data_IF_361041671718
#
_entry.id   IF_361041671718
#
_cell.length_a   1.000
_cell.length_b   1.000
_cell.length_c   1.000
_cell.angle_alpha   90.00
_cell.angle_beta   90.00
_cell.angle_gamma   90.00
#
_symmetry.space_group_name_H-M   'P 1'
#
loop_
_entity.id
_entity.type
_entity.pdbx_description
1 polymer ?
#
# COMPACT_ATOMS: atom_id res chain seq x y z
N UNK A 1 -70.41 25.56 -17.26
CA UNK A 1 -69.13 24.58 -17.12
C UNK A 1 -68.60 24.50 -18.47
N UNK A 2 -67.39 25.15 -19.08
CA UNK A 2 -66.60 24.47 -20.30
C UNK A 2 -65.18 25.27 -19.35
N UNK A 3 -64.39 24.16 -19.90
CA UNK A 3 -62.66 24.14 -19.18
C UNK A 3 -61.98 25.23 -19.98
N UNK A 4 -60.93 25.82 -18.87
CA UNK A 4 -59.51 26.95 -19.55
C UNK A 4 -58.58 26.06 -19.63
N UNK A 5 -58.56 25.61 -20.75
CA UNK A 5 -57.11 24.95 -20.74
C UNK A 5 -55.72 26.16 -20.82
N UNK A 6 -54.56 25.65 -19.78
CA UNK A 6 -53.59 26.16 -19.28
C UNK A 6 -52.36 25.18 -20.04
N UNK A 7 -51.64 25.70 -20.97
CA UNK A 7 -50.40 24.87 -21.67
C UNK A 7 -49.35 25.18 -20.49
N UNK A 8 -48.56 24.02 -20.13
CA UNK A 8 -47.78 24.19 -19.05
C UNK A 8 -46.66 23.93 -20.02
N UNK A 9 -45.76 24.40 -20.36
CA UNK A 9 -44.14 24.70 -20.90
C UNK A 9 -43.19 24.10 -20.34
N UNK A 10 -42.86 22.73 -20.65
CA UNK A 10 -41.80 21.62 -20.47
C UNK A 10 -40.47 22.62 -20.67
N UNK A 11 -39.83 22.84 -19.92
CA UNK A 11 -38.11 23.30 -20.48
C UNK A 11 -37.58 22.08 -19.94
N UNK A 12 -37.29 20.91 -20.99
CA UNK A 12 -36.19 19.78 -20.62
C UNK A 12 -34.65 20.71 -21.05
N UNK A 13 -33.81 21.04 -19.37
CA UNK A 13 -32.63 21.17 -19.85
C UNK A 13 -32.10 19.28 -19.89
N UNK A 14 -31.71 19.33 -21.16
CA UNK A 14 -30.37 18.12 -21.47
C UNK A 14 -29.56 17.97 -20.59
N UNK A 15 -29.53 17.53 -19.65
CA UNK A 15 -28.31 17.07 -19.08
C UNK A 15 -27.47 16.12 -19.52
N UNK A 16 -26.54 16.11 -20.40
CA UNK A 16 -25.75 15.24 -20.99
C UNK A 16 -24.59 14.25 -20.08
N UNK A 17 -25.27 13.06 -20.16
CA UNK A 17 -24.10 12.32 -19.13
C UNK A 17 -23.12 12.81 -19.65
N UNK A 18 -22.07 13.62 -18.71
CA UNK A 18 -20.65 13.50 -18.66
C UNK A 18 -20.18 12.28 -18.03
N UNK A 19 -19.90 11.52 -18.97
CA UNK A 19 -18.99 10.22 -18.43
C UNK A 19 -18.00 10.51 -17.41
N UNK A 20 -18.17 10.05 -16.39
CA UNK A 20 -17.20 10.37 -15.45
C UNK A 20 -16.13 9.34 -15.46
N UNK A 21 -15.40 10.24 -15.98
CA UNK A 21 -13.91 9.08 -16.56
C UNK A 21 -13.05 8.69 -15.21
N UNK A 22 -13.08 7.79 -14.99
CA UNK A 22 -12.26 6.78 -13.53
C UNK A 22 -11.08 7.46 -13.88
N UNK A 23 -10.68 7.97 -12.83
CA UNK A 23 -9.43 8.51 -12.19
C UNK A 23 -8.10 7.62 -12.17
N UNK A 24 -6.90 7.84 -13.27
CA UNK A 24 -5.77 7.21 -13.77
C UNK A 24 -4.59 6.99 -12.42
N UNK A 25 -4.41 5.42 -12.14
CA UNK A 25 -3.56 5.59 -11.03
C UNK A 25 -2.21 5.10 -11.95
N UNK A 26 -1.00 5.71 -11.58
CA UNK A 26 0.55 5.61 -12.10
C UNK A 26 1.10 5.06 -11.29
N UNK A 27 1.54 3.67 -11.41
CA UNK A 27 1.94 2.80 -10.61
C UNK A 27 3.34 2.48 -10.34
N UNK A 28 4.47 2.65 -9.70
CA UNK A 28 5.58 2.24 -9.64
C UNK A 28 5.91 1.01 -8.84
N UNK A 29 6.84 0.11 -9.77
CA UNK A 29 6.94 -1.43 -9.04
C UNK A 29 7.67 -0.97 -7.85
N UNK A 30 8.39 -2.24 -7.12
CA UNK A 30 9.30 -2.41 -6.29
C UNK A 30 10.61 -2.94 -7.01
N UNK A 31 10.99 -4.05 -6.23
CA UNK A 31 12.51 -4.58 -6.47
C UNK A 31 11.85 -6.10 -7.13
N UNK A 32 13.20 -6.38 -7.80
CA UNK A 32 12.93 -8.06 -8.20
C UNK A 32 11.28 -8.03 -8.83
N UNK A 33 10.91 -9.49 -9.27
CA UNK A 33 9.87 -9.68 -9.68
C UNK A 33 8.44 -8.79 -9.92
N UNK A 34 8.49 -7.43 -8.66
CA UNK A 34 7.81 -6.69 -8.52
C UNK A 34 8.08 -5.55 -9.59
N UNK A 35 9.37 -5.23 -10.13
CA UNK A 35 9.78 -4.10 -11.05
C UNK A 35 8.58 -3.88 -12.21
N UNK A 36 7.68 -4.86 -12.15
CA UNK A 36 6.47 -4.69 -13.38
C UNK A 36 5.31 -5.24 -12.60
N UNK A 37 4.25 -4.22 -12.06
CA UNK A 37 3.26 -4.47 -11.85
C UNK A 37 1.94 -5.47 -12.73
N UNK A 38 1.53 -6.28 -12.32
CA UNK A 38 0.63 -6.80 -13.16
C UNK A 38 -0.79 -6.17 -12.92
N UNK A 39 -1.82 -6.34 -13.71
CA UNK A 39 -2.94 -5.53 -13.58
C UNK A 39 -3.79 -6.13 -12.42
N UNK A 40 -3.07 -7.52 -11.96
CA UNK A 40 -4.08 -7.73 -10.59
C UNK A 40 -3.48 -7.38 -9.70
N UNK A 41 -1.77 -7.43 -9.70
CA UNK A 41 -0.91 -6.79 -8.64
C UNK A 41 -2.08 -5.25 -8.11
N UNK A 42 -2.02 -4.82 -9.37
CA UNK A 42 -1.95 -3.10 -9.32
C UNK A 42 -4.10 -3.25 -8.75
N UNK A 43 -4.85 -3.74 -9.48
CA UNK A 43 -6.12 -4.03 -8.90
C UNK A 43 -6.43 -3.90 -7.55
N UNK A 44 -5.79 -5.61 -6.91
CA UNK A 44 -5.66 -5.56 -5.58
C UNK A 44 -4.75 -4.87 -4.20
N UNK A 45 -4.03 -4.18 -5.32
CA UNK A 45 -3.26 -3.57 -3.92
C UNK A 45 -3.99 -1.91 -2.85
N UNK A 46 -3.60 -2.19 -1.28
CA UNK A 46 -3.79 -1.50 -0.84
C UNK A 46 -6.04 -2.23 -0.31
N UNK A 47 -5.94 -3.83 -0.87
CA UNK A 47 -7.37 -4.38 -0.59
C UNK A 47 -8.14 -3.78 -1.62
N UNK A 48 -7.89 -3.12 -2.91
CA UNK A 48 -8.30 -2.79 -3.98
C UNK A 48 -8.76 -0.98 -4.17
N UNK A 49 -7.87 -0.81 -3.31
CA UNK A 49 -7.80 0.78 -3.77
C UNK A 49 -7.76 1.52 -4.90
N UNK A 50 -7.01 0.42 -5.82
CA UNK A 50 -7.36 1.23 -7.41
C UNK A 50 -7.71 0.34 -8.24
N UNK A 51 -9.06 -0.34 -7.80
CA UNK A 51 -9.79 -1.41 -8.24
C UNK A 51 -10.57 -0.98 -9.56
N UNK A 52 -10.89 0.49 -9.27
CA UNK A 52 -11.77 1.49 -10.34
C UNK A 52 -11.47 2.43 -11.24
N UNK A 53 -9.79 2.54 -11.11
CA UNK A 53 -9.02 3.21 -11.50
C UNK A 53 -8.75 2.44 -12.80
N UNK A 54 -7.92 3.25 -14.10
CA UNK A 54 -7.42 2.90 -15.43
C UNK A 54 -5.97 3.07 -14.50
N UNK A 55 -5.25 1.45 -14.47
CA UNK A 55 -3.84 1.24 -13.91
C UNK A 55 -2.99 1.29 -15.34
N UNK A 56 -2.41 1.99 -14.79
CA UNK A 56 -1.14 1.64 -16.39
C UNK A 56 0.46 1.35 -14.50
N UNK A 57 1.06 0.92 -14.93
CA UNK A 57 2.42 0.30 -14.70
C UNK A 57 3.46 0.98 -15.77
N UNK A 58 3.97 1.98 -14.57
CA UNK A 58 4.95 3.09 -14.95
C UNK A 58 6.78 2.13 -15.06
N UNK A 59 7.01 2.61 -15.99
CA UNK A 59 8.74 1.82 -16.47
C UNK A 59 9.72 1.96 -15.03
N UNK A 60 9.83 0.76 -14.41
CA UNK A 60 10.99 1.25 -13.15
C UNK A 60 11.84 -0.02 -13.56
N UNK A 61 13.01 0.44 -13.65
CA UNK A 61 14.08 -1.12 -13.61
C UNK A 61 14.44 -2.01 -12.55
N UNK A 62 14.13 -1.57 -11.09
CA UNK A 62 14.15 -2.21 -9.92
C UNK A 62 15.31 -2.86 -9.57
N UNK A 63 16.38 -2.72 -10.13
CA UNK A 63 17.64 -2.72 -9.39
C UNK A 63 18.22 -2.66 -8.39
N UNK A 64 18.12 -3.36 -7.97
CA UNK A 64 18.86 -3.39 -5.69
C UNK A 64 20.28 -2.70 -6.64
N UNK A 65 21.44 -3.33 -7.01
CA UNK A 65 22.72 -3.29 -7.08
C UNK A 65 22.92 -1.77 -7.82
N UNK A 66 22.33 -1.20 -8.40
CA UNK A 66 22.04 -0.04 -9.49
C UNK A 66 20.81 0.71 -8.69
N UNK A 67 20.33 0.96 -7.72
CA UNK A 67 19.06 1.69 -6.92
C UNK A 67 19.20 2.96 -7.50
N UNK A 68 20.36 3.59 -7.41
CA UNK A 68 20.35 4.60 -8.05
C UNK A 68 19.83 5.50 -9.51
N UNK A 69 20.51 4.12 -10.39
CA UNK A 69 19.73 4.21 -12.03
C UNK A 69 18.45 4.25 -11.68
N UNK A 70 17.98 2.83 -10.84
CA UNK A 70 16.35 2.39 -11.22
C UNK A 70 15.55 3.78 -10.64
N UNK A 71 15.94 4.42 -9.44
CA UNK A 71 15.64 5.90 -9.13
C UNK A 71 15.48 6.53 -9.70
N UNK A 72 16.63 6.82 -10.96
CA UNK A 72 16.37 8.75 -11.41
C UNK A 72 15.51 8.03 -12.95
N UNK A 73 15.76 6.77 -13.33
CA UNK A 73 15.29 6.52 -14.51
C UNK A 73 13.54 6.45 -14.26
N UNK A 74 12.98 5.75 -13.26
CA UNK A 74 11.86 5.86 -12.41
C UNK A 74 11.19 6.96 -12.30
N UNK A 75 11.58 8.07 -12.08
CA UNK A 75 11.87 9.45 -11.45
C UNK A 75 11.28 10.08 -13.09
N UNK A 76 12.46 10.19 -13.79
CA UNK A 76 12.09 10.40 -15.53
C UNK A 76 10.38 9.39 -16.07
N UNK A 77 10.50 8.66 -15.77
CA UNK A 77 9.11 7.74 -16.57
C UNK A 77 8.11 8.59 -15.65
N UNK A 78 7.84 8.57 -14.54
CA UNK A 78 6.59 8.74 -13.80
C UNK A 78 6.70 9.99 -13.75
N UNK A 79 7.36 10.94 -13.80
CA UNK A 79 7.10 12.94 -14.22
C UNK A 79 6.49 12.63 -15.82
N UNK A 80 7.42 11.99 -16.79
CA UNK A 80 6.35 12.27 -17.91
C UNK A 80 5.01 11.98 -18.19
N UNK A 81 4.80 10.70 -17.51
CA UNK A 81 3.48 10.29 -17.42
C UNK A 81 2.55 11.03 -16.82
N UNK A 82 2.85 11.47 -16.09
CA UNK A 82 2.08 12.71 -14.84
C UNK A 82 1.60 13.64 -15.83
N UNK A 83 2.37 13.68 -16.82
CA UNK A 83 2.11 15.17 -17.83
C UNK A 83 1.12 14.71 -19.27
N UNK A 84 1.67 13.18 -19.59
CA UNK A 84 1.28 12.46 -20.61
C UNK A 84 -0.46 11.93 -20.20
N UNK A 85 -0.70 12.25 -19.38
CA UNK A 85 -1.76 11.44 -18.51
C UNK A 85 -2.79 12.98 -18.48
N UNK A 86 -4.18 12.83 -19.22
CA UNK A 86 -4.92 13.77 -18.65
C UNK A 86 -6.28 13.45 -17.60
N UNK A 87 -6.17 14.45 -17.21
CA UNK A 87 -7.69 14.30 -15.94
C UNK A 87 -6.75 13.71 -14.41
N UNK A 88 -8.08 13.54 -13.82
CA UNK A 88 -7.77 13.02 -12.11
C UNK A 88 -7.01 12.10 -12.56
N UNK A 89 -5.73 11.60 -11.27
CA UNK A 89 -4.39 10.86 -11.35
C UNK A 89 -4.32 10.60 -9.75
N UNK A 90 -3.63 9.38 -9.71
CA UNK A 90 -3.33 9.21 -8.35
C UNK A 90 -1.52 8.54 -8.87
N UNK A 91 -0.36 9.31 -8.46
CA UNK A 91 0.73 8.48 -8.48
C UNK A 91 1.34 7.70 -7.36
N UNK A 92 1.85 6.36 -7.65
CA UNK A 92 1.86 5.68 -6.46
C UNK A 92 3.28 4.22 -6.67
N UNK A 93 3.17 4.01 -5.53
CA UNK A 93 4.59 2.97 -5.85
C UNK A 93 4.38 1.78 -4.42
N UNK A 94 5.29 0.54 -5.09
CA UNK A 94 5.39 -0.21 -3.65
C UNK A 94 7.16 -0.15 -3.23
N UNK A 95 7.27 -0.16 -2.12
CA UNK A 95 9.31 -0.85 -1.79
C UNK A 95 10.14 -0.25 -2.32
N UNK A 96 10.99 -0.30 -3.22
CA UNK A 96 11.96 0.22 -4.07
C UNK A 96 11.47 1.39 -4.28
N UNK A 97 10.54 1.21 -5.15
CA UNK A 97 9.53 2.35 -5.74
C UNK A 97 9.12 3.64 -5.18
N UNK A 98 9.43 4.08 -3.80
CA UNK A 98 9.02 4.85 -3.20
C UNK A 98 9.37 5.97 -3.95
N UNK A 99 11.06 6.04 -3.33
CA UNK A 99 11.73 7.36 -3.88
C UNK A 99 11.30 8.06 -5.22
N UNK A 100 10.76 6.99 -6.35
CA UNK A 100 10.65 7.36 -7.23
C UNK A 100 9.50 8.86 -7.23
N UNK A 101 8.01 8.17 -6.55
CA UNK A 101 6.66 9.09 -6.34
C UNK A 101 7.47 10.17 -5.28
N UNK A 102 8.14 10.06 -4.47
CA UNK A 102 8.69 11.72 -3.73
C UNK A 102 9.40 12.76 -4.51
N UNK A 103 10.31 11.84 -5.10
CA UNK A 103 11.22 12.66 -6.30
C UNK A 103 10.32 13.46 -7.40
N UNK A 104 9.12 13.13 -7.69
CA UNK A 104 8.16 13.22 -8.97
C UNK A 104 7.91 14.42 -7.75
N UNK A 105 7.12 14.47 -6.77
CA UNK A 105 6.35 15.04 -5.89
C UNK A 105 7.20 16.85 -5.53
N UNK A 106 8.84 16.27 -5.33
CA UNK A 106 9.41 17.30 -5.19
C UNK A 106 9.86 18.35 -6.73
N UNK A 107 9.60 17.61 -7.85
CA UNK A 107 9.63 18.03 -8.84
C UNK A 107 8.66 19.13 -9.63
N UNK A 108 7.15 18.47 -9.14
CA UNK A 108 6.43 19.34 -9.43
C UNK A 108 6.35 20.80 -8.32
N UNK A 109 6.67 20.65 -7.14
CA UNK A 109 6.86 21.99 -6.08
C UNK A 109 7.33 22.60 -7.01
N UNK A 110 8.59 22.68 -8.20
CA UNK A 110 9.33 23.39 -8.42
C UNK A 110 8.93 23.73 -9.78
N UNK A 111 8.03 22.96 -10.57
CA UNK A 111 7.27 23.42 -11.93
C UNK A 111 6.96 24.58 -12.10
N UNK A 112 6.58 25.39 -13.15
CA UNK A 112 5.75 26.58 -13.07
C UNK A 112 4.60 26.22 -13.16
N UNK A 113 4.10 25.14 -14.23
CA UNK A 113 3.25 24.79 -14.66
C UNK A 113 2.83 23.10 -13.86
N UNK A 114 2.31 22.90 -13.12
CA UNK A 114 2.21 21.44 -12.21
C UNK A 114 0.88 21.04 -12.49
N UNK A 115 0.16 19.61 -12.53
CA UNK A 115 -1.26 19.87 -12.24
C UNK A 115 -1.45 20.45 -10.64
N UNK A 116 -3.14 20.82 -10.69
CA UNK A 116 -3.65 21.28 -9.96
C UNK A 116 -3.37 19.95 -8.65
N UNK A 117 -3.91 20.69 -7.10
CA UNK A 117 -3.83 20.26 -6.36
C UNK A 117 -5.45 19.16 -6.54
N UNK A 118 -6.44 19.58 -6.97
CA UNK A 118 -7.79 18.84 -7.39
C UNK A 118 -7.76 17.57 -8.41
N UNK A 119 -6.51 17.70 -9.02
CA UNK A 119 -6.18 16.84 -10.20
C UNK A 119 -5.09 15.83 -10.07
N UNK A 120 -4.12 15.53 -9.06
CA UNK A 120 -3.33 14.81 -8.51
C UNK A 120 -3.36 14.31 -7.01
N UNK A 121 -3.59 12.96 -6.97
CA UNK A 121 -3.08 12.34 -5.31
C UNK A 121 -1.72 11.31 -5.06
N UNK A 122 -1.12 11.13 -4.48
CA UNK A 122 0.06 10.30 -4.28
C UNK A 122 0.02 9.06 -3.01
N UNK A 123 0.33 7.96 -3.53
CA UNK A 123 -0.07 6.68 -2.20
C UNK A 123 1.26 5.55 -2.93
N UNK A 124 1.62 5.80 -1.57
CA UNK A 124 2.75 5.34 -1.32
C UNK A 124 3.21 3.83 -0.24
N UNK A 125 3.11 2.95 -0.73
CA UNK A 125 3.07 1.40 0.27
C UNK A 125 4.60 1.09 0.60
N UNK A 126 5.09 0.49 1.77
CA UNK A 126 6.29 -0.18 1.92
C UNK A 126 7.40 0.60 1.79
N UNK A 127 6.64 2.07 1.73
CA UNK A 127 8.17 2.75 1.08
C UNK A 127 9.12 2.49 2.41
N UNK A 128 10.54 2.31 1.26
CA UNK A 128 12.13 1.71 2.30
C UNK A 128 12.11 2.96 3.37
N UNK A 129 12.55 2.51 4.62
CA UNK A 129 13.02 2.97 5.77
C UNK A 129 14.47 3.88 5.19
N UNK A 130 15.12 4.69 5.98
CA UNK A 130 16.64 5.42 6.06
C UNK A 130 17.58 4.60 5.98
N UNK A 131 17.21 3.24 6.70
CA UNK A 131 18.67 2.54 6.84
C UNK A 131 18.95 1.81 5.01
N UNK A 132 18.13 2.19 4.41
CA UNK A 132 18.39 0.88 3.36
C UNK A 132 18.60 2.03 2.18
N UNK A 133 18.78 3.02 2.39
CA UNK A 133 19.81 3.80 1.38
C UNK A 133 21.46 4.19 1.70
N UNK A 134 21.93 4.16 3.16
CA UNK A 134 23.01 3.45 2.80
C UNK A 134 23.63 3.37 1.71
N UNK A 135 24.68 3.49 0.84
CA UNK A 135 25.77 2.83 -0.33
C UNK A 135 24.85 2.45 -1.38
N UNK A 136 23.81 3.03 -1.33
CA UNK A 136 22.63 2.67 -2.78
C UNK A 136 23.20 3.76 -3.71
N UNK A 137 23.58 4.88 -3.02
CA UNK A 137 23.61 6.57 -4.20
C UNK A 137 22.88 6.94 -4.11
N UNK A 138 21.09 6.68 -3.32
CA UNK A 138 20.30 7.51 -3.31
C UNK A 138 20.12 8.37 -2.21
N UNK A 139 20.26 9.45 -1.88
CA UNK A 139 19.87 10.57 -0.61
C UNK A 139 18.49 10.21 0.15
N UNK A 140 18.64 9.39 1.65
CA UNK A 140 17.38 9.64 2.23
C UNK A 140 17.31 11.08 2.43
N UNK A 141 15.59 11.55 2.40
CA UNK A 141 14.92 12.48 2.16
C UNK A 141 13.70 12.62 3.17
N UNK A 142 13.45 13.23 3.93
CA UNK A 142 11.89 13.62 4.65
C UNK A 142 11.16 13.55 3.02
N UNK A 143 9.61 12.84 3.93
CA UNK A 143 8.33 13.57 2.64
C UNK A 143 8.41 14.84 2.48
N UNK A 144 8.19 15.04 0.68
CA UNK A 144 7.97 15.86 0.15
C UNK A 144 6.98 16.78 1.01
N UNK A 145 7.03 18.39 0.79
CA UNK A 145 6.49 19.25 1.17
C UNK A 145 5.96 19.24 -0.17
N UNK A 146 4.39 19.47 -0.53
CA UNK A 146 3.46 19.35 -1.81
C UNK A 146 2.13 20.13 -1.54
N UNK A 147 1.58 20.56 -2.99
CA UNK A 147 0.72 20.53 -2.94
C UNK A 147 -0.74 19.81 -2.99
N UNK A 148 -0.12 18.66 -3.21
CA UNK A 148 -1.09 16.92 -3.66
C UNK A 148 -0.87 16.09 -1.72
N UNK A 149 -2.33 15.49 -1.42
CA UNK A 149 -2.31 14.95 -0.66
C UNK A 149 -1.65 13.35 -1.11
N UNK A 150 -0.87 12.92 0.43
CA UNK A 150 -0.10 11.72 0.19
C UNK A 150 -0.33 10.64 1.34
N UNK A 151 -0.48 9.54 0.74
CA UNK A 151 -1.14 8.55 1.45
C UNK A 151 0.39 7.88 1.59
N UNK A 152 0.64 7.19 3.30
CA UNK A 152 1.82 6.20 3.53
C UNK A 152 1.27 5.23 3.69
N UNK A 153 1.53 4.10 3.64
CA UNK A 153 0.64 2.91 4.29
C UNK A 153 2.12 2.44 4.20
N UNK A 154 1.89 1.73 5.60
CA UNK A 154 3.16 0.04 6.24
C UNK A 154 2.49 -0.43 6.88
N UNK A 155 3.13 -1.86 6.87
CA UNK A 155 2.80 -2.38 8.20
C UNK A 155 3.82 -2.27 9.28
N UNK A 156 2.70 -2.60 10.49
CA UNK A 156 3.42 -2.41 11.48
C UNK A 156 4.80 -3.59 11.87
N UNK A 157 5.95 -3.35 12.17
CA UNK A 157 7.34 -4.01 12.12
C UNK A 157 7.39 -4.26 10.52
N UNK A 158 6.97 -4.33 9.52
CA UNK A 158 7.71 -4.31 8.23
C UNK A 158 9.39 -3.92 8.28
N UNK A 159 10.38 -4.87 8.56
CA UNK A 159 11.56 -4.70 8.58
C UNK A 159 12.34 -3.72 7.32
N UNK A 160 11.27 -3.24 6.46
CA UNK A 160 12.01 -2.72 4.77
C UNK A 160 11.27 -1.25 5.46
N UNK A 161 9.87 -1.12 5.72
CA UNK A 161 9.21 0.05 5.74
C UNK A 161 9.32 1.17 7.12
N UNK A 162 8.99 -0.40 8.18
CA UNK A 162 8.66 0.30 9.53
C UNK A 162 10.15 -0.53 10.43
N UNK A 163 11.46 -0.34 10.17
CA UNK A 163 12.38 -0.43 10.80
C UNK A 163 12.62 0.24 12.11
N UNK A 164 12.99 -0.26 13.36
CA UNK A 164 13.65 0.26 14.94
C UNK A 164 14.46 1.65 14.31
N UNK A 165 13.73 2.73 15.51
CA UNK A 165 14.84 3.28 15.16
C UNK A 165 16.18 3.67 16.07
N UNK A 166 15.72 2.53 17.35
CA UNK A 166 16.65 2.49 18.04
C UNK A 166 17.28 0.87 17.62
N UNK A 167 18.58 0.71 17.23
CA UNK A 167 19.19 -0.91 16.39
C UNK A 167 19.50 -1.23 17.61
N UNK A 168 20.10 -0.99 18.79
CA UNK A 168 20.37 -1.49 20.06
C UNK A 168 19.62 -2.14 20.58
N UNK A 169 18.58 -2.25 20.36
CA UNK A 169 17.30 -3.00 21.28
C UNK A 169 17.29 -4.59 19.72
N UNK A 170 18.34 -5.35 20.21
CA UNK A 170 17.85 -6.66 19.12
C UNK A 170 16.93 -7.30 18.94
N UNK A 171 15.87 -7.50 20.40
CA UNK A 171 14.35 -8.07 20.01
C UNK A 171 13.75 -7.06 19.37
N UNK A 172 13.41 -6.05 19.13
CA UNK A 172 13.29 -5.25 17.99
C UNK A 172 13.88 -5.13 16.94
N UNK A 173 15.00 -5.30 16.70
CA UNK A 173 15.70 -5.85 15.09
C UNK A 173 15.08 -7.34 14.76
N UNK A 174 15.50 -8.04 15.32
CA UNK A 174 14.65 -9.56 15.36
C UNK A 174 13.16 -9.69 14.94
N UNK A 175 12.80 -8.74 15.85
CA UNK A 175 10.89 -8.97 15.10
C UNK A 175 10.76 -8.26 13.68
N UNK A 176 11.40 -6.56 13.61
CA UNK A 176 11.19 -6.43 12.50
C UNK A 176 12.08 -7.60 11.16
N UNK A 177 13.37 -7.81 11.38
CA UNK A 177 13.62 -8.52 9.90
C UNK A 177 13.01 -9.58 10.03
N UNK A 178 11.83 -10.22 10.84
CA UNK A 178 10.85 -11.16 10.86
C UNK A 178 9.52 -10.68 10.09
N UNK A 179 9.32 -9.48 10.58
CA UNK A 179 8.32 -8.60 9.94
C UNK A 179 8.68 -8.14 8.09
N UNK A 180 10.04 -8.12 8.02
CA UNK A 180 10.37 -7.78 6.88
C UNK A 180 9.71 -9.28 5.76
N UNK A 181 10.47 -10.40 6.08
CA UNK A 181 9.94 -11.83 5.70
C UNK A 181 8.02 -11.47 5.33
N UNK A 182 7.35 -11.39 6.32
CA UNK A 182 6.29 -12.00 6.65
C UNK A 182 5.36 -11.06 6.04
N UNK A 183 5.25 -9.68 6.71
CA UNK A 183 4.83 -8.36 6.05
C UNK A 183 4.75 -7.65 5.01
N UNK A 184 6.29 -7.67 4.52
CA UNK A 184 6.26 -6.30 3.12
C UNK A 184 5.75 -6.53 2.25
N UNK A 185 5.87 -7.62 1.77
CA UNK A 185 4.88 -8.02 0.62
C UNK A 185 3.46 -8.39 0.60
N UNK A 186 2.91 -9.02 2.04
CA UNK A 186 1.54 -9.90 2.02
C UNK A 186 0.59 -8.79 2.75
N UNK A 187 1.20 -7.67 3.14
CA UNK A 187 0.01 -6.61 3.46
C UNK A 187 0.27 -5.45 2.33
N UNK A 188 1.09 -5.73 1.79
CA UNK A 188 0.44 -4.69 0.16
C UNK A 188 -1.11 -4.95 -0.54
N UNK A 189 -1.44 -5.87 0.06
CA UNK A 189 -2.75 -6.52 -0.21
C UNK A 189 -3.84 -6.13 1.20
N UNK A 190 -3.73 -5.84 1.85
CA UNK A 190 -4.45 -5.46 2.58
C UNK A 190 -5.48 -4.17 2.76
N UNK A 191 -6.68 -4.62 2.90
CA UNK A 191 -7.55 -3.53 2.93
C UNK A 191 -7.06 -2.64 4.13
N UNK A 192 -6.51 -1.45 3.63
CA UNK A 192 -6.90 -0.15 4.16
C UNK A 192 -7.59 0.06 5.07
N UNK A 193 -8.86 0.03 4.31
CA UNK A 193 -10.11 0.49 4.99
C UNK A 193 -10.92 0.04 6.47
N UNK A 194 -10.02 -1.59 6.63
CA UNK A 194 -9.80 -1.83 8.10
C UNK A 194 -9.01 -1.54 8.50
N UNK A 195 -7.99 -0.59 8.49
CA UNK A 195 -7.20 -0.26 9.34
C UNK A 195 -8.07 0.62 11.02
N UNK A 196 -7.58 0.37 11.87
CA UNK A 196 -8.60 1.16 13.00
C UNK A 196 -8.10 2.58 13.16
N UNK A 197 -8.89 3.59 13.41
CA UNK A 197 -8.33 4.92 13.47
C UNK A 197 -7.53 5.15 14.17
N UNK A 198 -6.73 4.65 15.38
CA UNK A 198 -6.09 5.07 15.85
C UNK A 198 -4.74 4.28 15.63
N UNK A 199 -4.64 4.28 14.35
CA UNK A 199 -3.71 3.88 13.51
C UNK A 199 -2.92 4.41 12.16
N UNK A 200 -4.33 5.33 11.81
CA UNK A 200 -4.11 6.42 11.13
C UNK A 200 -3.78 7.60 11.66
N UNK A 201 -3.04 8.47 10.97
CA UNK A 201 -2.91 9.69 11.67
C UNK A 201 -2.68 10.53 10.10
N UNK A 202 -3.09 11.42 10.48
CA UNK A 202 -3.79 12.68 9.67
C UNK A 202 -2.36 13.85 9.96
N UNK A 203 -1.35 14.25 8.64
CA UNK A 203 -0.75 15.57 9.44
C UNK A 203 -1.85 16.74 8.88
N UNK A 204 -1.61 18.18 9.78
CA UNK A 204 -1.54 19.22 9.39
C UNK A 204 -0.83 19.50 8.01
N UNK A 205 -2.11 20.57 6.86
CA UNK A 205 -1.21 21.16 6.21
C UNK A 205 0.04 20.99 6.10
N UNK A 206 0.72 21.07 4.95
CA UNK A 206 2.25 21.25 5.11
C UNK A 206 2.81 23.09 4.17
N UNK A 207 3.66 23.13 4.22
CA UNK A 207 3.50 24.37 3.68
C UNK A 207 2.81 25.03 2.38
N UNK A 208 3.00 23.85 1.62
CA UNK A 208 2.36 23.91 0.51
C UNK A 208 0.36 23.02 0.03
N UNK A 209 -0.02 23.15 1.44
CA UNK A 209 -1.41 22.90 1.40
C UNK A 209 -1.29 21.56 1.22
N UNK A 210 -0.84 20.76 1.14
CA UNK A 210 -0.95 18.99 1.04
C UNK A 210 -1.02 18.34 2.17
N UNK A 211 -1.89 17.70 2.58
CA UNK A 211 -1.55 16.97 3.77
C UNK A 211 -0.97 15.17 3.39
N UNK A 212 -0.78 14.51 4.44
CA UNK A 212 -0.11 13.52 4.40
C UNK A 212 -0.73 12.42 5.53
N UNK A 213 -1.57 11.53 4.88
CA UNK A 213 -2.53 10.45 5.56
C UNK A 213 -0.94 9.26 6.05
N UNK A 214 -0.64 9.00 6.78
CA UNK A 214 0.03 7.55 7.89
C UNK A 214 -1.31 6.48 7.56
N UNK A 215 -1.07 5.24 7.59
CA UNK A 215 -1.64 4.51 7.81
C UNK A 215 -0.29 3.19 8.17
N UNK A 216 -0.87 2.88 9.57
CA UNK A 216 0.03 1.60 10.06
C UNK A 216 -1.11 0.59 9.98
N UNK A 217 -0.50 -0.44 9.33
CA UNK A 217 -1.40 -1.62 9.33
C UNK A 217 -0.68 -2.54 10.50
N UNK A 218 -1.90 -3.18 11.99
CA UNK A 218 -1.08 -3.40 12.89
C UNK A 218 -1.29 -4.82 12.85
N UNK A 219 -0.25 -5.34 13.28
CA UNK A 219 -0.39 -6.97 13.78
C UNK A 219 -0.65 -7.36 15.19
N UNK A 220 -1.78 -8.43 14.33
CA UNK A 220 -2.40 -8.64 15.40
C UNK A 220 -1.26 -9.54 16.87
N UNK A 221 0.23 -10.27 16.60
CA UNK A 221 0.59 -10.61 17.30
C UNK A 221 2.05 -10.02 16.56
N UNK A 222 3.35 -10.22 17.58
CA UNK A 222 4.81 -9.65 16.93
C UNK A 222 5.32 -10.47 15.74
N UNK A 223 5.75 -10.19 14.36
CA UNK A 223 6.21 -11.11 13.78
C UNK A 223 7.29 -12.01 14.15
N UNK A 224 8.19 -11.94 15.05
CA UNK A 224 8.90 -12.97 15.68
C UNK A 224 8.00 -14.15 16.35
N UNK A 225 6.58 -13.47 16.92
CA UNK A 225 6.03 -15.32 17.74
C UNK A 225 5.03 -15.73 15.95
N UNK A 226 4.94 -14.96 15.56
CA UNK A 226 3.73 -15.77 13.99
C UNK A 226 4.13 -16.88 13.63
N UNK A 227 5.27 -17.43 13.27
CA UNK A 227 5.88 -18.65 12.89
C UNK A 227 5.56 -19.60 14.00
N UNK A 228 5.40 -19.59 15.42
CA UNK A 228 5.17 -20.68 16.52
C UNK A 228 3.59 -20.54 16.31
N UNK A 229 2.96 -19.44 16.65
CA UNK A 229 1.17 -19.81 15.94
C UNK A 229 0.93 -20.86 15.09
N UNK A 230 1.39 -20.49 13.62
CA UNK A 230 1.37 -20.87 12.36
C UNK A 230 1.96 -22.28 12.65
N UNK A 231 2.54 -22.84 13.93
CA UNK A 231 3.23 -24.29 13.71
C UNK A 231 1.79 -25.26 14.78
N UNK A 232 0.83 -24.31 15.15
CA UNK A 232 0.01 -24.75 16.49
C UNK A 232 -0.18 -24.17 17.55
N UNK A 233 0.98 -23.54 17.47
CA UNK A 233 1.14 -23.14 19.75
C UNK A 233 -0.36 -22.81 19.79
N UNK A 234 -0.40 -22.36 21.45
CA UNK A 234 -1.25 -21.87 21.89
C UNK A 234 -1.48 -20.72 21.62
N UNK A 235 -2.93 -20.08 21.00
CA UNK A 235 -2.98 -18.71 20.68
C UNK A 235 -3.49 -17.95 21.91
N UNK A 236 -3.40 -18.43 23.22
CA UNK A 236 -3.58 -17.64 24.27
C UNK A 236 -1.85 -17.41 25.28
N UNK A 237 -1.26 -18.58 25.11
CA UNK A 237 0.40 -18.83 25.78
C UNK A 237 1.08 -17.27 24.45
N UNK A 238 0.72 -17.41 23.14
CA UNK A 238 1.01 -16.52 22.10
C UNK A 238 0.58 -14.91 22.52
N UNK A 239 0.24 -14.75 22.79
CA UNK A 239 -0.88 -13.16 23.56
C UNK A 239 -0.18 -13.12 24.31
N UNK A 240 0.10 -14.45 25.69
CA UNK A 240 0.58 -13.80 26.90
C UNK A 240 2.30 -13.09 26.60
N UNK A 241 2.81 -14.09 25.46
CA UNK A 241 4.54 -13.61 25.54
C UNK A 241 4.23 -12.54 24.52
N UNK A 242 3.28 -12.31 23.44
CA UNK A 242 3.58 -11.28 22.47
C UNK A 242 3.05 -9.93 23.79
N UNK A 243 2.39 -9.79 24.54
CA UNK A 243 1.92 -8.59 25.78
C UNK A 243 3.50 -8.15 26.84
N UNK A 244 4.09 -9.21 27.00
CA UNK A 244 5.41 -9.54 27.69
C UNK A 244 6.72 -8.50 26.58
N UNK A 245 6.58 -8.64 25.60
CA UNK A 245 7.71 -9.01 25.12
C UNK A 245 7.45 -7.49 23.55
N UNK A 246 6.18 -7.11 23.58
CA UNK A 246 5.51 -5.91 22.50
C UNK A 246 5.95 -4.24 23.24
N UNK A 247 5.96 -4.43 24.81
CA UNK A 247 6.80 -2.95 25.32
C UNK A 247 8.16 -3.02 24.51
N UNK A 248 9.22 -4.24 25.03
CA UNK A 248 10.23 -4.02 24.92
C UNK A 248 10.27 -3.52 23.09
N UNK A 249 10.15 -4.23 23.05
CA UNK A 249 10.35 -3.94 21.48
C UNK A 249 9.60 -2.63 20.87
N UNK A 250 8.09 -2.41 21.17
CA UNK A 250 7.91 -0.69 20.88
C UNK A 250 8.92 0.69 21.55
N UNK A 251 9.75 0.18 22.49
CA UNK A 251 10.81 1.16 23.00
C UNK A 251 11.52 1.77 21.97
N UNK A 252 11.62 0.90 20.79
CA UNK A 252 12.74 0.70 19.65
C UNK A 252 11.94 1.95 19.02
N UNK A 253 10.64 2.00 18.77
CA UNK A 253 9.87 3.20 17.88
C UNK A 253 9.71 4.51 18.35
N UNK A 254 10.32 5.33 17.70
CA UNK A 254 9.73 6.71 17.94
C UNK A 254 8.08 7.42 17.37
N UNK A 255 7.82 6.80 16.78
CA UNK A 255 6.36 6.46 16.50
C UNK A 255 5.27 6.18 17.88
N UNK A 256 5.91 5.28 18.64
CA UNK A 256 4.87 4.78 20.22
C UNK A 256 5.25 6.03 20.69
N UNK A 257 6.49 6.56 21.07
CA UNK A 257 6.48 7.92 22.25
C UNK A 257 5.74 9.05 22.00
N UNK A 258 5.53 9.36 20.58
CA UNK A 258 4.52 10.49 20.73
C UNK A 258 2.89 10.64 21.13
N UNK A 259 2.42 9.12 20.61
CA UNK A 259 1.41 8.40 21.90
C UNK A 259 1.44 8.95 22.88
N UNK A 260 2.09 8.31 23.52
CA UNK A 260 2.47 8.21 25.41
C UNK A 260 2.61 9.48 25.68
N UNK A 261 3.62 10.61 25.03
CA UNK A 261 3.69 12.09 25.53
C UNK A 261 2.23 12.93 25.09
N UNK A 262 1.19 12.56 24.41
CA UNK A 262 -0.19 12.84 24.50
C UNK A 262 -1.25 12.46 25.50
N UNK A 263 -0.53 11.11 26.31
CA UNK A 263 -1.18 10.25 27.35
C UNK A 263 -0.52 11.01 28.54
N UNK A 264 0.58 11.35 28.89
CA UNK A 264 1.06 12.24 29.72
C UNK A 264 0.71 13.33 30.02
N UNK A 265 0.41 14.12 29.25
CA UNK A 265 -0.02 15.56 29.15
C UNK A 265 -1.88 16.08 29.16
N UNK A 266 -2.30 14.85 29.12
CA UNK A 266 -3.77 14.93 30.07
C UNK A 266 -3.88 14.29 31.47
N UNK A 267 -2.57 14.38 32.26
CA UNK A 267 -2.92 13.79 33.70
C UNK A 267 -3.24 15.53 34.52
N UNK A 268 -4.21 15.93 34.38
CA UNK A 268 -4.30 16.65 35.30
C UNK A 268 -6.10 16.38 35.17
N UNK A 269 -6.50 15.50 35.56
CA UNK A 269 -8.04 15.20 35.94
C UNK A 269 -8.27 13.96 36.02
N UNK A 270 -8.52 13.61 37.25
CA UNK A 270 -9.13 12.20 37.86
C UNK A 270 -10.30 11.31 36.96
N UNK A 271 -9.93 10.46 35.87
CA UNK A 271 -10.20 9.73 35.23
C UNK A 271 -9.23 8.20 34.83
N UNK A 272 -9.56 7.21 36.01
CA UNK A 272 -8.66 6.30 36.13
C UNK A 272 -8.93 4.78 34.96
N UNK A 273 -7.88 4.06 34.69
CA UNK A 273 -8.18 3.01 34.20
C UNK A 273 -9.19 2.51 33.50
N UNK A 274 -8.99 2.73 32.03
CA UNK A 274 -9.19 1.52 31.24
C UNK A 274 -8.34 0.05 31.46
N UNK A 275 -8.71 -0.96 31.37
CA UNK A 275 -7.52 -1.60 32.06
C UNK A 275 -7.07 -2.31 30.27
N UNK A 276 -5.82 -2.85 30.38
CA UNK A 276 -5.44 -3.33 29.17
C UNK A 276 -5.96 -4.80 28.91
N UNK A 277 -6.82 -5.23 29.56
CA UNK A 277 -7.74 -6.49 29.08
C UNK A 277 -8.93 -6.33 28.08
N UNK A 278 -9.13 -4.71 27.96
CA UNK A 278 -10.61 -4.60 27.34
C UNK A 278 -10.22 -4.26 26.21
N UNK A 279 -8.83 -3.95 25.28
CA UNK A 279 -8.24 -3.79 24.28
C UNK A 279 -7.28 -4.96 23.93
N UNK A 280 -6.99 -5.63 24.82
CA UNK A 280 -6.59 -7.22 24.64
C UNK A 280 -7.81 -8.09 24.34
N UNK A 281 -9.07 -8.11 24.59
CA UNK A 281 -10.26 -9.20 24.30
C UNK A 281 -10.56 -8.62 22.84
N UNK A 282 -10.76 -6.94 22.66
CA UNK A 282 -11.13 -6.81 21.33
C UNK A 282 -10.34 -7.21 20.18
N UNK A 283 -8.69 -7.25 20.90
CA UNK A 283 -7.80 -7.91 19.43
C UNK A 283 -8.21 -9.62 19.63
N UNK A 284 -8.63 -10.37 20.95
CA UNK A 284 -8.12 -11.79 20.49
C UNK A 284 -10.04 -12.07 19.74
N UNK A 285 -10.94 -11.40 19.93
CA UNK A 285 -12.04 -11.60 18.90
C UNK A 285 -11.86 -11.03 17.41
N UNK A 286 -11.71 -10.12 17.39
CA UNK A 286 -11.05 -9.93 15.59
C UNK A 286 -10.10 -10.78 15.42
N UNK A 287 -9.40 -11.38 16.39
CA UNK A 287 -8.17 -12.41 15.75
C UNK A 287 -9.15 -13.82 15.18
N UNK A 288 -10.04 -14.21 16.11
CA UNK A 288 -10.93 -15.56 16.09
C UNK A 288 -11.52 -15.08 14.42
N UNK A 289 -12.12 -14.11 15.08
CA UNK A 289 -13.09 -13.92 13.61
C UNK A 289 -12.34 -13.82 12.09
N UNK A 290 -11.06 -12.96 12.17
CA UNK A 290 -10.04 -13.48 10.76
C UNK A 290 -9.69 -15.23 10.52
N UNK A 291 -9.70 -15.59 11.37
CA UNK A 291 -9.15 -17.12 11.35
C UNK A 291 -9.98 -17.76 10.60
N UNK A 292 -11.44 -17.58 10.78
CA UNK A 292 -12.52 -18.45 10.66
C UNK A 292 -12.79 -17.32 8.82
N UNK A 293 -12.49 -16.17 8.40
CA UNK A 293 -12.69 -15.46 7.12
C UNK A 293 -11.57 -16.29 6.89
N UNK A 294 -10.68 -16.43 7.07
CA UNK A 294 -9.13 -17.08 6.04
C UNK A 294 -9.51 -18.33 6.01
N UNK A 295 -10.07 -18.99 6.65
CA UNK A 295 -10.56 -20.78 6.17
C UNK A 295 -11.47 -20.83 5.21
N UNK A 296 -12.29 -20.10 5.55
CA UNK A 296 -13.52 -19.86 3.94
C UNK A 296 -12.76 -19.27 2.99
N UNK A 297 -12.13 -18.52 2.93
CA UNK A 297 -11.36 -18.18 1.97
C UNK A 297 -10.56 -19.30 1.25
N UNK A 298 -10.32 -20.07 1.95
CA UNK A 298 -9.05 -21.13 1.55
C UNK A 298 -10.10 -22.29 1.14
N UNK A 299 -10.92 -21.96 1.57
CA UNK A 299 -12.01 -23.78 1.23
C UNK A 299 -12.62 -23.45 -0.56
N UNK A 300 -13.25 -22.17 -0.62
CA UNK A 300 -13.78 -21.19 -1.86
C UNK A 300 -12.80 -21.55 -3.14
N UNK A 301 -11.26 -21.15 -2.30
CA UNK A 301 -10.28 -21.21 -3.11
C UNK A 301 -10.44 -22.81 -4.10
N UNK A 302 -9.98 -23.81 -2.96
CA UNK A 302 -9.71 -25.10 -3.19
C UNK A 302 -11.56 -25.76 -3.97
N UNK A 303 -12.39 -25.34 -3.80
CA UNK A 303 -13.49 -25.60 -4.37
C UNK A 303 -13.81 -25.31 -5.87
N UNK A 304 -13.13 -23.93 -5.76
CA UNK A 304 -12.80 -23.70 -7.75
C UNK A 304 -11.85 -23.81 -8.64
N UNK A 305 -10.68 -24.45 -7.69
CA UNK A 305 -9.59 -25.74 -8.08
C UNK A 305 -10.36 -26.83 -8.43
N UNK A 306 -11.05 -27.22 -8.02
CA UNK A 306 -12.09 -28.12 -8.26
C UNK A 306 -13.23 -28.56 -9.25
N UNK A 307 -13.44 -27.76 -10.01
CA UNK A 307 -14.60 -27.72 -11.28
C UNK A 307 -13.48 -28.22 -12.25
N UNK A 308 -14.09 -28.95 -13.00
CA UNK A 308 -13.12 -29.69 -14.38
C UNK A 308 -13.51 -28.00 -15.53
N UNK A 309 -12.29 -27.63 -15.89
CA UNK A 309 -12.45 -26.62 -17.15
C UNK A 309 -13.24 -27.83 -18.35
N UNK A 310 -14.18 -26.55 -18.94
CA UNK A 310 -14.81 -27.00 -20.11
C UNK A 310 -13.26 -27.38 -21.29
N UNK A 311 -13.30 -28.17 -22.21
CA UNK A 311 -12.22 -28.65 -22.94
C UNK A 311 -12.49 -27.62 -24.31
N UNK A 312 -11.58 -26.66 -24.36
CA UNK A 312 -11.67 -25.99 -25.76
C UNK A 312 -11.43 -26.14 -26.85
N UNK A 313 -12.32 -26.12 -27.69
CA UNK A 313 -12.33 -26.49 -29.34
C UNK A 313 -11.26 -26.25 -29.95
N UNK A 314 -10.80 -27.28 -30.72
CA UNK A 314 -9.55 -27.24 -31.68
C UNK A 314 -10.19 -26.41 -32.85
N UNK A 315 -9.30 -25.52 -33.38
CA UNK A 315 -9.83 -24.89 -34.36
C UNK A 315 -8.28 -25.20 -35.64
N UNK A 316 -8.46 -26.16 -36.24
CA UNK A 316 -7.16 -26.68 -36.89
C UNK A 316 -7.10 -25.51 -37.65
N UNK A 317 -5.37 -25.47 -38.32
CA UNK A 317 -5.10 -24.74 -39.84
C UNK A 317 -4.12 -25.71 -40.02
N UNK A 318 -4.20 -25.84 -41.62
CA UNK A 318 -3.16 -26.63 -41.91
C UNK A 318 -1.74 -26.22 -42.01
N UNK A 319 -1.04 -26.96 -42.04
CA UNK A 319 0.40 -26.95 -42.49
C UNK A 319 1.14 -26.29 -43.74
N UNK A 320 2.06 -25.30 -43.79
CA UNK A 320 2.76 -25.01 -45.13
C UNK A 320 4.01 -26.24 -44.41
N UNK A 321 4.78 -26.57 -45.81
CA UNK A 321 5.67 -27.32 -45.53
C UNK A 321 7.26 -26.72 -44.95
N UNK A 322 7.88 -27.73 -44.36
CA UNK A 322 9.50 -27.23 -44.14
C UNK A 322 9.97 -28.00 -45.23
N UNK A 323 10.72 -27.21 -46.02
CA UNK A 323 12.14 -27.54 -46.67
C UNK A 323 13.44 -27.65 -45.40
N UNK A 324 14.30 -28.91 -45.23
CA UNK A 324 15.08 -28.87 -44.68
C UNK A 324 16.12 -28.41 -45.75
N UNK A 325 17.35 -27.67 -45.29
CA UNK A 325 18.67 -28.49 -44.96
C UNK A 325 19.99 -28.17 -43.77
N UNK A 326 20.30 -28.57 -43.76
CA UNK A 326 21.29 -28.84 -42.50
C UNK A 326 22.33 -28.38 -42.77
N UNK A 327 23.08 -28.18 -41.49
CA UNK A 327 24.34 -28.25 -41.35
C UNK A 327 25.55 -26.56 -41.21
N UNK A 328 26.53 -27.16 -40.19
CA UNK A 328 27.09 -26.91 -39.64
C UNK A 328 28.96 -26.21 -40.33
N UNK A 329 28.98 -24.74 -40.13
CA UNK A 329 30.25 -24.36 -39.83
C UNK A 329 30.93 -22.82 -39.74
N UNK A 330 31.13 -22.19 -38.77
CA UNK A 330 31.87 -20.79 -38.57
C UNK A 330 31.22 -20.16 -37.53
#
# INVERSE_FOLDING_TARGET
>A
MKRLVILLGLCLLAVSPATAQAATALLVGGAGKYHVLTDEDMATAMGGYFADYTRVNVAFPGQVNRFKYSVDVGTENLYAAVYATPGPKTIGSVSAGSPVVYNVLRMLDQDPNPPSPAELDAAVYGGISARWYRGTGVRYQPLPETQYNLKVVKAEYDGIADFPDNPFNGLAVMNAVMGGFLLHVPMAYYDISQVPADHITVSEPNSRGGVTTSILIPTPVLPLLQPMLSKGADPDRIAALDAKLRPIVDRAYKRNQTTAATADATDTTDAAQAPATDRQEQRRSRFKDRQAEAAERRTTRQADRRQPQRPAASSTRPSAGADTADAAAS
#
